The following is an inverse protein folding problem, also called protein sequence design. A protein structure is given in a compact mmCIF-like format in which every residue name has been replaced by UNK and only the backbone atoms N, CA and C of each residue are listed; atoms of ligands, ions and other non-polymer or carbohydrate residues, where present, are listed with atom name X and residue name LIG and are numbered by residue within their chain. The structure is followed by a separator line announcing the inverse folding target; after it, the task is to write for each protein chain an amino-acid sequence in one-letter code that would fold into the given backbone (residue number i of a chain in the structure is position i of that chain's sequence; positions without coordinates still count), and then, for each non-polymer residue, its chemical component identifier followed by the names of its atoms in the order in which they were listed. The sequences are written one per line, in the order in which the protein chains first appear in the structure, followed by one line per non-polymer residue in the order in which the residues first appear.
data_IF_933565149342
#
_entry.id   IF_933565149342
#
_cell.length_a   1.000
_cell.length_b   1.000
_cell.length_c   1.000
_cell.angle_alpha   90.00
_cell.angle_beta   90.00
_cell.angle_gamma   90.00
#
_symmetry.space_group_name_H-M   'P 1'
#
loop_
_entity.id
_entity.type
_entity.pdbx_description
1 polymer ?
#
# COMPACT_ATOMS: atom_id res chain seq x y z
N UNK A 1 14.25 14.32 -23.18
CA UNK A 1 13.08 14.15 -23.99
C UNK A 1 12.85 15.89 -24.47
N UNK A 2 13.13 16.41 -25.65
CA UNK A 2 13.21 17.34 -25.96
C UNK A 2 11.35 18.10 -25.92
N UNK A 3 10.87 17.14 -26.69
CA UNK A 3 9.11 18.18 -26.51
C UNK A 3 8.29 18.03 -25.42
N UNK A 4 9.00 17.50 -24.04
CA UNK A 4 8.99 17.31 -22.64
C UNK A 4 9.19 18.54 -22.35
N UNK A 5 11.16 18.86 -22.61
CA UNK A 5 11.53 20.19 -21.83
C UNK A 5 10.83 21.38 -22.69
N UNK A 6 10.41 21.08 -24.31
CA UNK A 6 9.29 22.69 -24.63
C UNK A 6 8.17 23.08 -24.26
N UNK A 7 7.58 21.68 -23.58
CA UNK A 7 6.12 21.60 -23.25
C UNK A 7 6.06 22.71 -21.50
N UNK A 8 7.60 22.15 -20.85
CA UNK A 8 7.80 22.91 -19.62
C UNK A 8 8.09 24.12 -20.03
N UNK A 9 9.13 23.90 -20.81
CA UNK A 9 9.28 25.29 -20.93
C UNK A 9 8.76 26.79 -21.52
N UNK A 10 7.50 26.19 -22.18
CA UNK A 10 6.39 27.13 -22.61
C UNK A 10 5.64 27.08 -21.42
N UNK A 11 5.51 26.14 -20.08
CA UNK A 11 4.66 26.11 -19.13
C UNK A 11 5.16 27.25 -18.20
N UNK A 12 6.29 27.65 -17.82
CA UNK A 12 7.11 28.57 -17.09
C UNK A 12 6.44 30.19 -17.07
N UNK A 13 5.88 30.35 -18.29
CA UNK A 13 5.53 30.82 -18.58
C UNK A 13 4.13 30.68 -19.83
N UNK A 14 3.25 30.12 -19.29
CA UNK A 14 2.40 29.36 -20.23
C UNK A 14 1.14 30.57 -20.26
N UNK A 15 0.96 30.78 -21.92
CA UNK A 15 -0.13 31.60 -22.39
C UNK A 15 0.45 33.00 -22.34
N UNK A 16 1.69 33.33 -22.04
CA UNK A 16 2.28 35.09 -21.86
C UNK A 16 3.27 35.19 -22.12
N UNK A 17 3.39 36.37 -23.19
CA UNK A 17 5.54 36.40 -23.81
C UNK A 17 6.11 37.01 -22.88
N UNK A 18 7.11 36.07 -22.60
CA UNK A 18 8.38 36.61 -21.96
C UNK A 18 9.70 35.69 -22.09
N UNK A 19 10.81 36.20 -21.40
CA UNK A 19 11.61 35.54 -21.44
C UNK A 19 12.05 34.49 -20.07
N UNK A 20 12.86 33.26 -19.95
CA UNK A 20 13.03 32.81 -18.86
C UNK A 20 13.34 33.06 -17.71
N UNK A 21 14.19 33.90 -17.87
CA UNK A 21 15.38 35.14 -16.83
C UNK A 21 13.81 36.09 -16.35
N UNK A 22 12.86 35.98 -16.42
CA UNK A 22 11.63 37.09 -15.99
C UNK A 22 10.95 36.00 -15.54
N UNK A 23 10.46 36.98 -13.77
CA UNK A 23 9.71 36.04 -13.08
C UNK A 23 8.73 35.40 -13.62
N UNK A 24 8.43 34.53 -13.02
CA UNK A 24 7.20 33.12 -13.45
C UNK A 24 6.18 34.77 -13.43
N UNK A 25 5.58 34.30 -14.45
CA UNK A 25 3.81 35.45 -14.62
C UNK A 25 2.95 34.70 -13.91
N UNK A 26 2.61 33.33 -13.54
CA UNK A 26 1.93 32.87 -13.18
C UNK A 26 2.52 32.40 -11.72
N UNK A 27 1.26 32.77 -10.90
CA UNK A 27 1.67 32.57 -9.29
C UNK A 27 0.88 31.49 -9.26
N UNK A 28 1.28 30.13 -8.50
CA UNK A 28 0.01 28.97 -7.63
C UNK A 28 -0.44 30.14 -6.64
N UNK A 29 -1.33 30.87 -6.69
CA UNK A 29 -1.87 31.90 -5.42
C UNK A 29 -2.47 30.93 -4.69
N UNK A 30 -2.93 30.08 -4.88
CA UNK A 30 -3.59 28.44 -3.94
C UNK A 30 -5.63 28.81 -3.87
N UNK A 31 -5.94 29.77 -5.19
CA UNK A 31 -7.19 30.22 -5.72
C UNK A 31 -8.07 28.71 -6.30
N UNK A 32 -7.02 28.48 -7.20
CA UNK A 32 -7.61 27.65 -7.92
C UNK A 32 -7.38 26.06 -7.61
N UNK A 33 -8.76 25.50 -6.99
CA UNK A 33 -8.95 24.26 -6.52
C UNK A 33 -7.92 23.30 -6.84
N UNK A 34 -7.70 23.26 -8.42
CA UNK A 34 -6.90 22.15 -9.38
C UNK A 34 -5.33 22.56 -9.40
N UNK A 35 -4.92 22.98 -8.42
CA UNK A 35 -3.90 23.03 -8.79
C UNK A 35 -3.16 23.48 -7.14
N UNK A 36 -3.85 23.41 -6.20
CA UNK A 36 -3.65 23.56 -4.31
C UNK A 36 -2.81 22.53 -4.25
N UNK A 37 -2.82 21.04 -4.70
CA UNK A 37 -2.02 19.84 -4.51
C UNK A 37 -0.30 19.81 -5.14
N UNK A 38 -0.37 21.23 -6.20
CA UNK A 38 1.18 21.56 -7.16
C UNK A 38 1.83 22.67 -5.50
N UNK A 39 0.99 23.36 -4.67
CA UNK A 39 1.75 24.63 -3.76
C UNK A 39 3.05 23.57 -2.74
N UNK A 40 2.30 22.11 -2.30
CA UNK A 40 3.65 21.75 -1.64
C UNK A 40 4.67 21.62 -2.02
N UNK A 41 4.28 21.10 -3.51
CA UNK A 41 5.44 20.76 -4.81
C UNK A 41 6.68 21.92 -4.89
N UNK A 42 5.68 22.54 -5.28
CA UNK A 42 6.52 24.24 -5.40
C UNK A 42 7.16 24.61 -4.00
N UNK A 43 7.15 24.12 -2.93
CA UNK A 43 7.90 23.90 -1.50
C UNK A 43 8.77 23.03 -1.32
N UNK A 44 8.82 22.21 -2.25
CA UNK A 44 9.75 21.14 -2.42
C UNK A 44 9.25 19.82 -1.06
N UNK A 45 7.81 20.03 -0.97
CA UNK A 45 7.39 18.96 -0.08
C UNK A 45 6.43 18.15 -0.23
N UNK A 46 5.53 16.99 -0.11
CA UNK A 46 5.29 15.95 -0.78
C UNK A 46 4.06 16.54 -0.02
N UNK A 47 3.10 16.25 -1.32
CA UNK A 47 1.62 17.00 -1.34
C UNK A 47 0.58 16.01 -0.60
N UNK A 48 0.72 15.18 -0.03
CA UNK A 48 0.09 14.17 0.83
C UNK A 48 0.52 14.09 2.70
N UNK A 49 1.85 14.19 2.69
CA UNK A 49 2.72 13.76 3.97
C UNK A 49 3.93 15.31 3.95
N UNK A 50 3.73 16.02 3.68
CA UNK A 50 4.16 16.99 4.33
C UNK A 50 5.61 16.92 4.30
N UNK A 51 6.16 15.58 3.59
CA UNK A 51 7.58 15.45 4.09
C UNK A 51 8.64 16.46 3.11
N UNK A 52 9.82 16.76 3.07
CA UNK A 52 10.52 17.01 2.15
C UNK A 52 10.87 15.79 1.24
N UNK A 53 10.64 16.27 -0.05
CA UNK A 53 11.06 15.49 -1.56
C UNK A 53 12.63 15.48 -1.72
N UNK A 54 13.07 13.90 -1.67
CA UNK A 54 14.45 13.92 -2.09
C UNK A 54 14.55 13.23 -3.31
N UNK A 55 15.00 13.82 -4.58
CA UNK A 55 15.47 13.83 -5.53
C UNK A 55 16.12 12.48 -6.18
N UNK A 56 16.16 11.18 -4.98
CA UNK A 56 17.61 10.29 -5.52
C UNK A 56 16.73 9.24 -6.19
N UNK A 57 15.86 9.17 -7.16
CA UNK A 57 15.42 7.90 -7.48
C UNK A 57 16.02 7.98 -8.97
N UNK A 58 16.29 6.81 -9.56
CA UNK A 58 16.44 6.74 -10.86
C UNK A 58 15.02 7.11 -11.66
N UNK A 59 15.41 8.10 -13.07
CA UNK A 59 14.33 7.94 -13.82
C UNK A 59 13.25 6.90 -14.22
N UNK A 60 12.25 6.15 -14.08
CA UNK A 60 11.32 5.28 -13.91
C UNK A 60 10.49 5.77 -15.69
N UNK A 61 10.62 4.75 -16.78
CA UNK A 61 10.20 4.79 -17.70
C UNK A 61 8.51 4.61 -17.42
N UNK A 62 8.21 6.03 -18.19
CA UNK A 62 7.34 6.71 -17.99
C UNK A 62 5.83 4.99 -18.69
N UNK A 63 6.11 4.43 -19.43
CA UNK A 63 5.18 3.42 -19.43
C UNK A 63 4.87 2.57 -18.69
N UNK A 64 5.76 2.08 -16.77
CA UNK A 64 5.60 1.88 -16.44
C UNK A 64 4.91 2.64 -15.19
N UNK A 65 4.67 3.90 -15.38
CA UNK A 65 3.86 4.42 -14.31
C UNK A 65 2.72 4.48 -14.60
N UNK A 66 2.52 4.38 -15.91
CA UNK A 66 0.73 4.68 -16.58
C UNK A 66 0.08 3.22 -16.68
N UNK A 67 1.52 2.08 -15.98
CA UNK A 67 0.55 0.51 -15.75
C UNK A 67 -0.12 0.31 -14.64
N UNK A 68 0.07 1.58 -13.64
CA UNK A 68 -0.28 1.64 -12.26
C UNK A 68 -1.44 2.53 -12.07
N UNK A 69 -2.13 3.23 -13.24
CA UNK A 69 -3.10 3.72 -13.14
C UNK A 69 -3.54 5.04 -12.01
N UNK A 70 -2.48 5.67 -12.75
CA UNK A 70 -1.70 7.10 -12.10
C UNK A 70 -2.72 8.04 -12.11
N UNK A 71 -3.40 9.03 -11.44
CA UNK A 71 -4.40 10.11 -11.16
C UNK A 71 -3.35 11.19 -11.65
N UNK A 72 -3.88 11.94 -12.75
CA UNK A 72 -3.34 13.43 -12.93
C UNK A 72 -3.70 14.85 -12.07
N UNK A 73 -2.40 15.21 -11.34
CA UNK A 73 -2.31 16.18 -10.59
C UNK A 73 -2.38 17.45 -11.04
N UNK A 74 -2.02 17.74 -12.36
CA UNK A 74 -1.44 18.87 -13.25
C UNK A 74 -0.10 19.05 -13.93
N UNK A 75 0.27 20.05 -14.58
CA UNK A 75 1.34 20.10 -14.44
C UNK A 75 2.42 18.88 -14.96
N UNK A 76 2.37 18.11 -15.78
CA UNK A 76 2.95 16.81 -15.72
C UNK A 76 3.03 16.04 -14.24
N UNK A 77 2.68 16.04 -13.48
CA UNK A 77 2.52 15.78 -12.55
C UNK A 77 1.78 14.62 -11.62
N UNK A 78 1.81 13.36 -11.03
CA UNK A 78 1.23 11.92 -11.15
C UNK A 78 1.04 11.86 -9.99
N UNK A 79 0.13 11.50 -9.18
CA UNK A 79 -0.24 10.71 -8.16
C UNK A 79 0.00 9.16 -8.06
N UNK A 80 0.96 8.57 -7.83
CA UNK A 80 0.58 7.02 -8.00
C UNK A 80 -0.43 6.48 -7.04
N UNK A 81 -1.18 4.99 -7.16
CA UNK A 81 -1.77 4.58 -6.50
C UNK A 81 -0.73 4.29 -4.82
N UNK A 82 -1.48 4.14 -3.53
CA UNK A 82 -1.01 3.78 -2.58
C UNK A 82 -0.51 2.17 -2.25
N UNK A 83 0.53 1.86 -2.53
CA UNK A 83 1.38 0.92 -3.08
C UNK A 83 0.86 -0.32 -2.04
N UNK A 84 0.75 -1.36 -2.27
CA UNK A 84 -0.33 -2.57 -1.48
C UNK A 84 0.87 -3.16 -1.01
N UNK A 85 -0.33 -2.67 0.80
CA UNK A 85 0.98 -3.59 2.25
C UNK A 85 1.32 -4.54 1.61
N UNK A 86 2.37 -4.96 2.61
CA UNK A 86 3.32 -6.19 2.38
C UNK A 86 2.04 -7.43 2.81
N UNK A 87 2.11 -8.63 2.23
CA UNK A 87 1.23 -9.60 2.34
C UNK A 87 1.26 -9.68 4.13
N UNK A 88 0.41 -10.19 4.34
CA UNK A 88 -0.03 -10.46 6.48
C UNK A 88 1.28 -11.62 6.43
N UNK A 89 2.05 -11.11 7.22
CA UNK A 89 3.46 -12.43 8.07
C UNK A 89 2.66 -13.65 8.00
N UNK A 90 2.98 -14.99 7.23
CA UNK A 90 2.36 -16.33 7.49
C UNK A 90 2.13 -16.36 9.01
N UNK A 91 0.77 -16.98 9.43
CA UNK A 91 0.43 -17.13 10.55
C UNK A 91 1.29 -18.35 11.09
N UNK A 92 1.92 -17.75 12.22
CA UNK A 92 2.92 -18.39 12.84
C UNK A 92 2.41 -19.82 13.37
N UNK A 93 1.94 -20.62 12.50
CA UNK A 93 1.25 -22.29 13.22
C UNK A 93 2.06 -22.60 14.12
N UNK A 94 2.29 -23.27 15.63
CA UNK A 94 3.40 -23.79 16.17
C UNK A 94 3.64 -25.13 15.17
N UNK A 95 4.87 -25.10 15.23
CA UNK A 95 5.14 -26.80 14.64
C UNK A 95 4.69 -27.71 15.77
N UNK A 96 4.52 -29.13 15.00
CA UNK A 96 4.11 -29.81 16.14
C UNK A 96 5.06 -30.53 17.50
N UNK A 97 6.06 -30.38 16.94
CA UNK A 97 6.80 -30.37 17.96
C UNK A 97 6.93 -29.04 19.37
N UNK A 98 6.51 -27.97 18.85
CA UNK A 98 6.45 -26.69 19.64
C UNK A 98 5.26 -27.13 21.09
N UNK A 99 3.71 -28.01 20.24
CA UNK A 99 2.94 -28.12 21.20
C UNK A 99 3.23 -29.25 22.41
N UNK A 100 2.52 -29.02 23.77
CA UNK A 100 2.23 -29.69 24.94
C UNK A 100 2.44 -31.10 24.31
N UNK A 101 2.83 -32.24 24.78
CA UNK A 101 3.33 -33.48 24.75
C UNK A 101 1.79 -34.47 24.98
N UNK A 102 1.08 -33.80 25.71
CA UNK A 102 -0.56 -34.25 25.75
C UNK A 102 -1.60 -33.22 24.18
N UNK A 103 -1.20 -33.14 24.01
CA UNK A 103 -2.12 -31.91 22.50
C UNK A 103 -2.44 -33.26 21.38
N UNK A 104 -3.81 -33.76 21.53
CA UNK A 104 -4.25 -34.68 20.24
C UNK A 104 -3.43 -34.30 18.99
N UNK A 105 -3.43 -33.20 18.43
CA UNK A 105 -2.61 -33.32 17.60
C UNK A 105 -1.60 -34.00 17.03
N UNK A 106 -0.46 -34.44 18.45
CA UNK A 106 1.27 -35.03 18.02
C UNK A 106 0.41 -36.58 17.95
N UNK A 107 -0.81 -37.28 17.79
CA UNK A 107 -1.01 -38.41 17.94
C UNK A 107 -0.74 -38.96 16.04
N UNK A 108 -1.00 -39.81 16.11
CA UNK A 108 -1.38 -40.59 14.77
C UNK A 108 -3.00 -40.93 14.66
N UNK A 109 -3.42 -40.21 13.06
CA UNK A 109 -4.72 -40.41 13.16
C UNK A 109 -5.26 -42.03 13.58
N UNK A 110 -5.03 -42.79 13.79
CA UNK A 110 -5.62 -44.56 13.96
C UNK A 110 -5.78 -43.92 15.73
N UNK A 111 -4.27 -43.70 16.50
CA UNK A 111 -4.57 -42.97 18.25
C UNK A 111 -5.80 -42.24 18.17
N UNK A 112 -5.64 -41.34 17.33
CA UNK A 112 -6.60 -39.83 17.74
C UNK A 112 -8.46 -40.60 17.49
N UNK A 113 -8.58 -41.26 16.58
CA UNK A 113 -9.94 -42.33 16.40
C UNK A 113 -10.11 -43.38 17.63
N UNK A 114 -9.34 -43.43 17.81
CA UNK A 114 -9.52 -44.13 19.27
C UNK A 114 -9.48 -43.59 20.92
N UNK A 115 -9.25 -42.75 20.74
CA UNK A 115 -9.38 -41.46 22.06
C UNK A 115 -10.73 -40.90 21.73
N UNK A 116 -11.17 -40.58 20.42
CA UNK A 116 -12.56 -40.08 19.92
C UNK A 116 -13.75 -40.94 20.15
N UNK A 117 -13.61 -42.61 20.04
CA UNK A 117 -14.40 -43.66 20.14
C UNK A 117 -14.38 -43.42 22.02
N UNK A 118 -13.24 -43.65 22.65
CA UNK A 118 -13.36 -43.42 24.07
C UNK A 118 -14.00 -42.72 24.79
N UNK A 119 -13.95 -40.80 24.13
CA UNK A 119 -14.65 -39.86 24.27
C UNK A 119 -16.49 -40.43 24.60
N UNK A 120 -16.69 -40.78 23.57
CA UNK A 120 -17.59 -40.80 22.63
C UNK A 120 -18.61 -41.88 23.78
N UNK A 121 -17.77 -43.20 24.34
CA UNK A 121 -18.51 -43.83 25.27
C UNK A 121 -18.31 -43.54 26.65
N UNK A 122 -17.43 -42.04 27.28
CA UNK A 122 -17.53 -41.67 28.55
C UNK A 122 -18.31 -40.92 28.51
N UNK A 123 -19.23 -39.68 27.59
CA UNK A 123 -19.99 -39.37 27.43
C UNK A 123 -21.01 -39.75 27.17
N UNK A 124 -21.55 -41.02 26.61
CA UNK A 124 -22.58 -41.89 26.62
C UNK A 124 -23.00 -41.97 28.35
N UNK A 125 -22.31 -42.77 28.72
CA UNK A 125 -22.11 -43.10 30.12
C UNK A 125 -22.59 -42.37 31.25
N UNK A 126 -21.78 -41.07 31.23
CA UNK A 126 -22.52 -39.90 31.82
C UNK A 126 -23.49 -39.09 32.28
N UNK A 127 -24.12 -39.05 30.24
CA UNK A 127 -25.58 -38.85 29.78
C UNK A 127 -26.70 -39.45 30.82
N UNK A 128 -26.10 -41.27 30.84
CA UNK A 128 -27.13 -42.05 31.34
C UNK A 128 -27.06 -41.60 32.46
N UNK A 129 -25.97 -41.32 33.15
CA UNK A 129 -26.08 -41.05 34.67
C UNK A 129 -26.99 -39.94 35.46
N UNK A 130 -27.09 -38.85 34.77
CA UNK A 130 -27.26 -37.62 34.27
C UNK A 130 -28.97 -38.06 34.49
N UNK A 131 -29.89 -38.63 33.66
CA UNK A 131 -30.58 -38.57 33.72
C UNK A 131 -31.14 -39.98 33.97
N UNK A 132 -30.87 -40.27 35.51
CA UNK A 132 -30.68 -41.48 36.37
C UNK A 132 -31.20 -40.78 38.05
#
# INVERSE_FOLDING_TARGET
DEALAHKLHGFHNGCFAGTWNDPPKWKLTGTDKKFNALLPLAEGKHPVSGKPIVWNRLPIPFVLVLMEEPVDIGGGYYLLPPIRPPPKSPMDFPNLTELPDGDYRKHPNAVRRLIDKARERVSFYNDYQACS
#
